data_IF_341059032381
#
_entry.id   IF_341059032381
#
_cell.length_a   1.000
_cell.length_b   1.000
_cell.length_c   1.000
_cell.angle_alpha   90.00
_cell.angle_beta   90.00
_cell.angle_gamma   90.00
#
_symmetry.space_group_name_H-M   'P 1'
#
loop_
_entity.id
_entity.type
_entity.pdbx_description
1 polymer ?
#
# COMPACT_ATOMS: atom_id res chain seq x y z
N UNK A 1 32.00 -20.35 21.44
CA UNK A 1 31.83 -19.06 20.88
C UNK A 1 31.78 -18.24 22.30
N UNK A 2 32.68 -16.80 22.85
CA UNK A 2 32.34 -16.08 23.67
C UNK A 2 31.10 -15.19 23.31
N UNK A 3 30.29 -14.60 23.96
CA UNK A 3 29.21 -14.02 23.83
C UNK A 3 30.05 -13.04 22.67
N UNK A 4 30.61 -12.32 23.38
CA UNK A 4 31.48 -11.17 22.22
C UNK A 4 31.68 -11.19 21.22
N UNK A 5 31.94 -12.34 20.51
CA UNK A 5 32.49 -13.14 19.47
C UNK A 5 30.79 -13.19 18.44
N UNK A 6 30.08 -13.60 19.20
CA UNK A 6 28.78 -13.83 18.49
C UNK A 6 28.51 -12.50 18.11
N UNK A 7 28.40 -11.57 18.77
CA UNK A 7 28.15 -10.23 18.79
C UNK A 7 28.81 -9.37 17.43
N UNK A 8 30.32 -9.53 17.46
CA UNK A 8 31.46 -9.07 16.49
C UNK A 8 31.00 -9.37 15.05
N UNK A 9 30.42 -10.81 15.07
CA UNK A 9 30.22 -11.33 13.85
C UNK A 9 29.15 -11.06 13.18
N UNK A 10 27.99 -10.03 13.98
CA UNK A 10 26.68 -9.73 13.36
C UNK A 10 27.61 -9.17 12.89
N UNK A 11 27.65 -7.59 13.65
CA UNK A 11 28.32 -6.82 13.21
C UNK A 11 29.25 -6.27 11.56
N UNK A 12 30.03 -7.83 12.07
CA UNK A 12 31.14 -7.47 10.91
C UNK A 12 30.16 -7.78 9.28
N UNK A 13 29.26 -8.82 9.81
CA UNK A 13 28.24 -8.90 8.49
C UNK A 13 27.09 -8.18 7.92
N UNK A 14 26.87 -7.15 9.02
CA UNK A 14 26.12 -6.35 8.67
C UNK A 14 27.14 -4.29 8.31
N UNK A 15 28.65 -4.19 8.46
CA UNK A 15 29.31 -3.97 7.55
C UNK A 15 29.72 -4.10 6.82
N UNK A 16 29.21 -5.27 5.97
CA UNK A 16 29.43 -6.33 4.46
C UNK A 16 28.32 -5.72 3.48
N UNK A 17 27.10 -5.27 4.88
CA UNK A 17 25.77 -4.57 3.84
C UNK A 17 24.89 -5.72 3.65
N UNK A 18 25.18 -6.95 4.78
CA UNK A 18 24.19 -8.09 4.63
C UNK A 18 22.85 -7.57 5.80
N UNK A 19 21.82 -7.98 5.11
CA UNK A 19 20.85 -7.82 5.83
C UNK A 19 20.53 -9.09 7.30
N UNK A 20 21.35 -9.51 8.57
CA UNK A 20 21.64 -10.21 9.31
C UNK A 20 19.97 -10.65 10.08
N UNK A 21 19.91 -11.53 10.42
CA UNK A 21 18.59 -12.35 11.39
C UNK A 21 19.57 -13.30 12.23
N UNK A 22 19.29 -13.29 13.65
CA UNK A 22 19.40 -14.13 14.54
C UNK A 22 18.68 -15.01 15.48
N UNK A 23 18.54 -16.27 15.53
CA UNK A 23 17.81 -16.87 16.60
C UNK A 23 18.70 -17.71 17.51
N UNK A 24 18.25 -17.61 19.29
CA UNK A 24 19.22 -17.55 19.83
C UNK A 24 18.09 -18.33 21.30
N UNK A 25 18.44 -18.91 22.02
CA UNK A 25 17.86 -19.05 23.16
C UNK A 25 18.45 -19.28 24.74
N UNK A 26 19.57 -18.67 24.54
CA UNK A 26 20.35 -18.66 25.87
C UNK A 26 20.84 -17.07 25.91
N UNK A 27 21.13 -16.72 27.24
CA UNK A 27 21.31 -15.15 27.76
C UNK A 27 23.14 -14.84 26.91
N UNK A 28 23.74 -16.01 26.52
CA UNK A 28 24.72 -15.64 25.75
C UNK A 28 24.66 -15.23 24.60
N UNK A 29 23.76 -15.26 23.86
CA UNK A 29 23.26 -14.69 22.57
C UNK A 29 22.49 -13.60 22.28
N UNK A 30 21.99 -13.08 24.34
CA UNK A 30 21.68 -11.55 24.05
C UNK A 30 22.13 -10.24 23.02
N UNK A 31 23.35 -10.23 23.37
CA UNK A 31 24.21 -9.13 22.86
C UNK A 31 23.96 -8.97 21.09
N UNK A 32 23.94 -10.42 20.80
CA UNK A 32 23.89 -10.95 19.42
C UNK A 32 22.40 -10.86 18.42
N UNK A 33 21.68 -11.23 19.68
CA UNK A 33 20.03 -11.31 19.20
C UNK A 33 19.37 -9.48 19.21
N UNK A 34 20.04 -8.72 19.99
CA UNK A 34 20.08 -7.31 19.72
C UNK A 34 20.34 -6.56 18.70
N UNK A 35 22.14 -7.48 18.46
CA UNK A 35 22.44 -6.26 17.21
C UNK A 35 21.92 -6.65 15.67
N UNK A 36 21.19 -8.21 15.97
CA UNK A 36 20.64 -8.12 14.26
C UNK A 36 19.57 -7.88 14.37
N UNK A 37 19.27 -7.55 12.77
CA UNK A 37 18.26 -6.61 12.55
C UNK A 37 16.68 -7.34 12.54
N UNK A 38 17.00 -8.37 12.79
CA UNK A 38 15.90 -9.14 12.93
C UNK A 38 15.91 -10.76 14.02
N UNK A 39 15.99 -10.26 15.31
CA UNK A 39 16.65 -11.33 16.94
C UNK A 39 14.89 -11.90 16.78
N UNK A 40 15.53 -13.56 16.99
CA UNK A 40 14.20 -14.44 17.48
C UNK A 40 14.52 -14.85 18.46
N UNK A 41 14.30 -14.68 20.04
CA UNK A 41 14.04 -16.21 21.28
C UNK A 41 13.64 -17.22 20.98
N UNK A 42 13.95 -18.22 20.84
CA UNK A 42 13.28 -19.22 20.85
C UNK A 42 13.04 -19.90 22.35
N UNK A 43 13.37 -19.04 23.35
CA UNK A 43 12.69 -19.01 24.84
C UNK A 43 12.17 -18.16 25.19
N UNK A 44 11.43 -18.17 26.44
CA UNK A 44 10.58 -17.31 27.43
C UNK A 44 11.60 -16.81 28.41
N UNK A 45 12.59 -17.52 28.47
CA UNK A 45 13.59 -17.03 29.48
C UNK A 45 14.32 -15.77 29.11
N UNK A 46 15.68 -15.84 29.59
CA UNK A 46 16.42 -14.29 29.42
C UNK A 46 16.82 -13.73 28.49
N UNK A 47 16.80 -14.87 27.44
CA UNK A 47 16.91 -14.26 26.23
C UNK A 47 16.01 -13.21 25.30
N UNK A 48 14.51 -13.32 25.80
CA UNK A 48 13.31 -13.07 25.21
C UNK A 48 13.26 -11.50 25.86
N UNK A 49 13.95 -10.88 26.57
CA UNK A 49 14.01 -10.01 27.12
C UNK A 49 15.08 -8.68 26.13
N UNK A 50 15.80 -9.63 25.48
CA UNK A 50 17.00 -9.16 24.47
C UNK A 50 16.37 -9.22 23.45
N UNK A 51 15.66 -9.84 22.55
CA UNK A 51 15.29 -9.90 21.16
C UNK A 51 13.63 -9.13 20.81
N UNK A 52 13.32 -8.20 19.64
CA UNK A 52 12.29 -8.39 19.45
C UNK A 52 11.15 -9.24 19.02
N UNK A 53 11.63 -10.40 18.92
CA UNK A 53 9.94 -11.52 18.41
C UNK A 53 10.66 -12.59 19.46
N UNK A 54 9.99 -13.24 20.01
CA UNK A 54 10.06 -14.52 21.00
C UNK A 54 8.85 -15.83 20.82
N UNK A 55 9.54 -16.65 20.40
CA UNK A 55 8.98 -17.90 19.94
C UNK A 55 8.47 -18.65 21.34
N UNK A 56 7.41 -19.17 21.31
CA UNK A 56 6.36 -19.91 22.44
C UNK A 56 7.13 -21.17 22.32
N UNK A 57 7.31 -21.59 21.22
CA UNK A 57 7.70 -23.42 21.08
C UNK A 57 8.65 -22.91 20.20
N UNK A 58 9.95 -24.15 20.92
CA UNK A 58 11.25 -24.01 20.65
C UNK A 58 11.65 -24.73 19.50
N UNK A 59 11.30 -23.95 18.33
CA UNK A 59 11.34 -24.61 16.73
C UNK A 59 11.40 -23.09 16.28
N UNK A 60 12.82 -23.85 15.43
CA UNK A 60 12.92 -22.95 14.33
C UNK A 60 12.36 -22.29 12.98
N UNK A 61 11.52 -23.25 13.04
CA UNK A 61 10.18 -22.76 12.21
C UNK A 61 9.46 -21.28 12.21
N UNK A 62 9.64 -20.95 13.46
CA UNK A 62 9.21 -19.59 13.67
C UNK A 62 10.00 -18.35 12.93
N UNK A 63 11.28 -18.30 12.22
CA UNK A 63 11.81 -17.93 11.33
C UNK A 63 11.39 -17.96 10.26
N UNK A 64 10.47 -18.96 9.55
CA UNK A 64 10.20 -19.24 8.45
C UNK A 64 8.81 -18.16 8.51
N UNK A 65 8.04 -17.93 9.57
CA UNK A 65 7.05 -17.59 9.90
C UNK A 65 7.31 -15.97 9.62
N UNK A 66 8.17 -15.53 10.27
CA UNK A 66 8.86 -14.12 10.55
C UNK A 66 8.80 -13.95 9.51
N UNK A 67 9.70 -14.18 8.13
CA UNK A 67 10.10 -13.94 6.83
C UNK A 67 8.82 -13.95 6.48
N UNK A 68 8.08 -14.99 5.90
CA UNK A 68 6.77 -14.62 5.30
C UNK A 68 5.66 -13.88 5.81
N UNK A 69 5.74 -13.29 6.87
CA UNK A 69 4.58 -12.25 7.57
C UNK A 69 5.70 -10.69 6.88
N UNK A 70 7.01 -10.94 7.30
CA UNK A 70 7.39 -9.57 6.88
C UNK A 70 7.38 -9.39 5.88
N UNK A 71 7.45 -10.00 4.98
CA UNK A 71 7.41 -10.07 3.29
C UNK A 71 6.15 -9.75 2.75
N UNK A 72 5.26 -10.27 2.72
CA UNK A 72 3.81 -9.69 2.76
C UNK A 72 3.35 -8.61 3.60
N UNK A 73 4.18 -8.00 4.79
CA UNK A 73 4.16 -6.46 5.07
C UNK A 73 4.73 -5.80 4.29
N UNK A 74 5.96 -6.15 4.20
CA UNK A 74 6.54 -5.05 2.97
C UNK A 74 5.57 -5.09 1.44
N UNK A 75 5.03 -6.39 0.68
CA UNK A 75 4.41 -5.67 -0.09
C UNK A 75 3.15 -4.68 0.03
N UNK A 76 2.44 -5.26 1.20
CA UNK A 76 1.55 -4.64 1.58
C UNK A 76 1.50 -3.03 1.69
N UNK A 77 2.47 -2.84 2.97
CA UNK A 77 3.27 -1.28 2.34
C UNK A 77 3.41 -0.36 1.37
N UNK A 78 4.13 -1.50 0.89
CA UNK A 78 4.50 -0.61 -0.21
C UNK A 78 3.29 -0.17 -2.04
N UNK A 79 2.13 -1.43 -1.19
CA UNK A 79 0.95 -0.97 -2.14
C UNK A 79 -0.33 0.12 -1.59
N UNK A 80 -0.16 0.18 -0.07
CA UNK A 80 -0.60 1.48 0.83
C UNK A 80 0.26 2.48 0.25
N UNK A 81 1.19 2.82 0.25
CA UNK A 81 2.27 4.05 0.12
C UNK A 81 1.74 4.40 -1.71
N UNK A 82 2.11 3.57 -2.74
CA UNK A 82 2.10 3.76 -4.36
C UNK A 82 -0.18 4.35 -3.90
N UNK A 83 -1.12 3.77 -3.60
CA UNK A 83 -2.06 4.51 -3.32
C UNK A 83 -2.19 5.73 -2.61
N UNK A 84 -1.87 6.09 -1.71
CA UNK A 84 -1.38 7.15 -1.09
C UNK A 84 -0.96 8.21 -1.93
N UNK A 85 0.63 8.61 -2.35
CA UNK A 85 0.63 8.43 -3.81
C UNK A 85 -0.49 9.01 -4.61
N UNK A 86 -0.62 8.18 -5.05
CA UNK A 86 -1.66 8.31 -6.42
C UNK A 86 -2.84 9.27 -6.01
N UNK A 87 -3.27 9.06 -4.99
CA UNK A 87 -4.80 9.84 -3.98
C UNK A 87 -4.09 11.46 -4.16
N UNK A 88 -3.10 11.72 -3.14
CA UNK A 88 -2.75 13.11 -3.56
C UNK A 88 -2.62 13.56 -4.37
N UNK A 89 -2.28 12.97 -5.58
CA UNK A 89 -1.74 14.24 -7.29
C UNK A 89 -3.36 14.08 -7.80
N UNK A 90 -4.40 12.96 -7.82
CA UNK A 90 -5.51 12.82 -8.15
C UNK A 90 -6.49 13.81 -7.36
N UNK A 91 -6.62 13.92 -5.88
CA UNK A 91 -7.08 14.90 -5.22
C UNK A 91 -6.70 16.42 -5.60
N UNK A 92 -5.06 16.66 -5.59
CA UNK A 92 -4.71 17.86 -6.21
C UNK A 92 -5.46 18.49 -7.58
N UNK A 93 -5.30 17.64 -8.60
CA UNK A 93 -5.71 17.64 -9.83
C UNK A 93 -7.35 18.05 -9.90
N UNK A 94 -7.59 17.47 -9.21
CA UNK A 94 -9.42 17.56 -8.91
C UNK A 94 -10.00 18.92 -8.22
N UNK A 95 -9.32 19.25 -7.27
CA UNK A 95 -9.15 20.44 -6.54
C UNK A 95 -8.92 21.72 -7.54
N UNK A 96 -7.84 21.38 -8.58
CA UNK A 96 -7.24 22.60 -9.41
C UNK A 96 -8.39 22.98 -10.73
N UNK A 97 -8.94 21.37 -11.02
CA UNK A 97 -10.10 21.48 -12.33
C UNK A 97 -11.32 22.35 -11.56
N UNK A 98 -11.45 21.55 -10.11
CA UNK A 98 -13.27 22.37 -10.07
C UNK A 98 -13.08 24.15 -9.73
N UNK A 99 -11.85 24.45 -8.87
CA UNK A 99 -11.43 25.80 -9.07
C UNK A 99 -11.52 26.33 -10.52
N UNK A 100 -10.69 25.75 -10.98
CA UNK A 100 -10.88 26.76 -12.65
C UNK A 100 -12.38 26.32 -12.99
N UNK A 101 -13.37 25.74 -12.80
CA UNK A 101 -15.05 26.18 -12.84
C UNK A 101 -15.67 26.52 -12.62
N UNK A 102 -15.20 26.96 -10.90
CA UNK A 102 -15.70 28.28 -10.33
C UNK A 102 -16.32 27.41 -9.37
N UNK A 103 -16.75 25.98 -8.86
CA UNK A 103 -17.11 25.31 -8.18
C UNK A 103 -16.19 24.64 -7.22
N UNK A 104 -17.20 24.68 -6.19
CA UNK A 104 -16.38 24.07 -5.13
C UNK A 104 -17.13 22.82 -4.16
N UNK A 105 -16.33 21.43 -3.78
CA UNK A 105 -17.00 20.67 -3.38
C UNK A 105 -17.47 21.11 -2.12
N UNK A 106 -18.95 20.16 -1.59
CA UNK A 106 -19.72 19.81 -0.81
C UNK A 106 -18.78 19.96 0.25
N UNK A 107 -18.90 20.44 1.63
CA UNK A 107 -18.17 20.27 3.05
C UNK A 107 -18.27 18.83 3.28
N UNK A 108 -19.50 18.18 3.22
CA UNK A 108 -19.79 16.56 3.43
C UNK A 108 -19.52 15.85 2.33
N UNK A 109 -18.28 16.10 1.02
CA UNK A 109 -18.38 15.65 0.40
C UNK A 109 -16.85 15.27 0.38
N UNK A 110 -16.09 16.22 0.52
CA UNK A 110 -14.35 16.38 1.25
C UNK A 110 -14.14 15.76 2.40
N UNK A 111 -15.10 15.42 3.80
CA UNK A 111 -15.25 14.65 4.66
C UNK A 111 -15.29 13.38 4.51
N UNK A 112 -16.01 12.95 3.50
CA UNK A 112 -16.26 11.39 2.97
C UNK A 112 -15.12 11.50 2.59
N UNK A 113 -14.61 11.92 1.10
CA UNK A 113 -13.43 11.34 0.39
C UNK A 113 -12.29 11.38 1.27
N UNK A 114 -11.48 12.33 2.68
CA UNK A 114 -10.74 12.19 3.30
C UNK A 114 -10.88 10.87 4.38
N UNK A 115 -11.96 10.87 5.08
CA UNK A 115 -12.23 9.63 5.89
C UNK A 115 -12.19 8.40 5.52
N UNK A 116 -13.13 8.07 4.54
CA UNK A 116 -13.60 6.90 4.02
C UNK A 116 -12.90 6.44 2.83
N UNK A 117 -12.12 7.52 1.80
CA UNK A 117 -11.71 6.84 0.91
C UNK A 117 -9.81 6.89 0.77
N UNK A 118 -9.32 8.07 1.71
CA UNK A 118 -8.22 7.60 2.19
C UNK A 118 -7.94 6.46 3.09
N UNK A 119 -8.74 5.97 3.92
CA UNK A 119 -8.33 5.27 5.20
C UNK A 119 -8.73 4.12 5.16
N UNK A 120 -9.85 3.60 4.29
CA UNK A 120 -10.24 2.49 4.21
C UNK A 120 -9.38 1.37 3.40
N UNK A 121 -8.91 1.67 2.05
CA UNK A 121 -7.95 0.94 1.48
C UNK A 121 -6.61 0.64 2.45
N UNK A 122 -5.81 1.79 3.05
CA UNK A 122 -4.53 1.10 3.67
C UNK A 122 -4.78 0.23 4.78
N UNK A 123 -6.21 -0.01 5.25
CA UNK A 123 -6.45 -0.77 6.39
C UNK A 123 -7.06 -1.89 5.46
N UNK A 124 -7.30 -2.66 4.52
CA UNK A 124 -7.68 -3.54 3.77
C UNK A 124 -6.37 -3.96 3.25
N UNK A 125 -4.84 -3.28 2.92
CA UNK A 125 -3.75 -3.75 2.84
C UNK A 125 -3.02 -4.63 4.02
N UNK A 126 -3.44 -3.65 4.98
CA UNK A 126 -2.73 -4.15 6.22
C UNK A 126 -3.35 -5.55 6.77
N UNK A 127 -4.84 -6.00 6.37
CA UNK A 127 -5.04 -7.40 6.66
C UNK A 127 -4.90 -8.10 5.54
N UNK A 128 -3.66 -8.30 4.78
CA UNK A 128 -3.05 -9.50 3.73
C UNK A 128 -2.56 -10.17 4.47
N UNK A 129 -2.77 -11.37 4.67
CA UNK A 129 -1.86 -12.91 4.77
C UNK A 129 -0.77 -13.19 3.76
N UNK A 130 -0.08 -13.96 5.04
CA UNK A 130 1.03 -14.79 4.63
C UNK A 130 1.57 -15.38 3.58
N UNK A 131 1.97 -15.86 2.20
CA UNK A 131 2.00 -17.07 1.32
C UNK A 131 2.13 -17.94 2.26
N UNK A 132 1.86 -18.90 1.86
CA UNK A 132 2.36 -20.54 2.67
C UNK A 132 3.38 -21.12 2.40
N UNK A 133 4.24 -20.95 0.92
CA UNK A 133 6.00 -21.32 1.16
C UNK A 133 7.06 -20.22 0.66
N UNK A 134 7.87 -20.65 0.77
CA UNK A 134 9.33 -19.51 0.98
C UNK A 134 9.40 -19.25 -0.38
N UNK A 135 8.79 -18.18 -1.54
CA UNK A 135 9.34 -18.43 -3.20
C UNK A 135 11.00 -17.50 -3.10
N UNK A 136 11.65 -17.93 -3.72
CA UNK A 136 13.13 -17.07 -4.09
C UNK A 136 12.73 -15.55 -4.33
N UNK A 137 11.98 -15.26 -5.01
CA UNK A 137 11.88 -13.80 -5.41
C UNK A 137 11.36 -12.65 -4.32
N UNK A 138 11.95 -11.65 -3.54
CA UNK A 138 12.12 -11.44 -3.01
C UNK A 138 11.22 -9.82 -3.66
N UNK A 139 10.26 -9.74 -2.35
CA UNK A 139 9.43 -8.13 -2.60
C UNK A 139 10.08 -7.11 -3.25
N UNK A 140 10.14 -6.22 -4.19
CA UNK A 140 10.52 -5.13 -4.08
C UNK A 140 11.49 -4.40 -2.94
N UNK A 141 12.73 -3.94 -3.02
CA UNK A 141 13.14 -3.26 -2.02
C UNK A 141 13.08 -1.43 -2.37
N UNK A 142 12.88 -0.85 -2.85
CA UNK A 142 12.50 0.45 -3.47
C UNK A 142 11.42 0.63 -4.27
N UNK A 143 11.04 1.84 -3.69
CA UNK A 143 9.72 2.56 -4.20
C UNK A 143 10.39 3.41 -5.49
N UNK A 144 11.48 3.81 -5.94
CA UNK A 144 11.93 4.60 -6.99
C UNK A 144 11.96 4.16 -8.19
N UNK A 145 11.76 2.44 -8.39
CA UNK A 145 12.07 2.00 -9.85
C UNK A 145 11.21 2.61 -10.59
N UNK A 146 12.27 2.80 -11.92
CA UNK A 146 11.70 3.55 -12.97
C UNK A 146 10.50 2.65 -13.28
N UNK A 147 9.85 1.50 -13.81
CA UNK A 147 8.64 0.64 -13.86
C UNK A 147 7.40 1.40 -12.72
N UNK A 148 7.82 1.59 -11.61
CA UNK A 148 6.49 2.30 -10.65
C UNK A 148 6.64 3.86 -10.74
N UNK A 149 7.18 4.45 -10.82
CA UNK A 149 7.41 5.51 -11.42
C UNK A 149 6.34 6.07 -12.29
N UNK A 150 6.79 5.60 -13.86
CA UNK A 150 6.34 5.67 -15.04
C UNK A 150 4.71 5.04 -14.73
N UNK A 151 4.22 3.70 -14.01
CA UNK A 151 3.40 3.72 -13.78
C UNK A 151 2.10 4.73 -13.01
N UNK A 152 2.50 5.29 -12.15
CA UNK A 152 2.30 6.49 -11.19
C UNK A 152 1.94 7.34 -12.50
N UNK A 153 3.06 8.01 -12.61
CA UNK A 153 3.00 9.18 -13.54
C UNK A 153 1.42 9.11 -15.31
N UNK A 154 1.56 7.50 -15.61
CA UNK A 154 0.78 7.54 -16.94
C UNK A 154 -0.72 7.47 -16.52
N UNK A 155 -0.65 6.50 -15.00
CA UNK A 155 -2.31 7.06 -14.28
C UNK A 155 -2.34 8.39 -14.27
N UNK A 156 -1.68 9.12 -13.65
CA UNK A 156 -2.02 11.00 -13.78
C UNK A 156 -2.32 11.30 -14.34
N UNK A 157 -1.43 11.06 -15.84
CA UNK A 157 -2.06 11.52 -16.63
C UNK A 157 -3.29 10.90 -17.43
N UNK A 158 -3.43 9.86 -17.66
CA UNK A 158 -4.90 9.22 -17.85
C UNK A 158 -6.31 10.02 -16.86
N UNK A 159 -5.79 10.05 -15.58
CA UNK A 159 -7.24 10.51 -14.93
C UNK A 159 -7.19 11.91 -14.97
N UNK A 160 -6.04 12.71 -15.35
CA UNK A 160 -6.47 14.20 -15.45
C UNK A 160 -6.76 14.50 -16.67
N UNK A 161 -6.67 13.62 -18.27
CA UNK A 161 -7.44 13.46 -19.35
C UNK A 161 -8.78 13.29 -19.47
N UNK A 162 -9.33 12.50 -18.89
CA UNK A 162 -10.52 11.79 -18.96
C UNK A 162 -11.54 12.89 -18.04
N UNK A 163 -11.11 13.46 -17.33
CA UNK A 163 -12.56 14.55 -16.81
C UNK A 163 -12.53 15.66 -17.65
N UNK A 164 -11.31 16.25 -18.42
CA UNK A 164 -11.29 17.15 -19.48
C UNK A 164 -12.26 17.13 -20.78
N UNK A 165 -12.00 15.71 -21.49
CA UNK A 165 -12.45 15.25 -22.39
C UNK A 165 -13.85 15.21 -22.25
N UNK A 166 -14.75 14.63 -21.02
CA UNK A 166 -15.68 14.70 -20.94
C UNK A 166 -16.55 15.90 -20.70
N UNK A 167 -15.63 16.87 -20.28
CA UNK A 167 -16.14 18.26 -19.99
C UNK A 167 -16.47 18.85 -21.78
N UNK A 168 -15.24 19.06 -22.19
CA UNK A 168 -15.56 19.30 -23.63
C UNK A 168 -16.60 18.62 -24.44
N UNK A 169 -16.83 17.60 -23.90
CA UNK A 169 -18.05 16.64 -24.84
C UNK A 169 -19.70 16.98 -24.54
N UNK A 170 -19.85 17.22 -23.11
CA UNK A 170 -20.62 17.74 -22.62
C UNK A 170 -21.34 18.82 -22.87
N UNK A 171 -20.22 20.18 -22.90
CA UNK A 171 -20.16 21.35 -23.56
C UNK A 171 -20.68 21.36 -25.05
N UNK A 172 -19.69 20.57 -25.68
CA UNK A 172 -20.38 20.50 -26.93
C UNK A 172 -21.78 19.85 -27.34
N UNK A 173 -22.36 18.78 -26.63
CA UNK A 173 -23.83 18.69 -26.53
C UNK A 173 -24.59 18.87 -25.85
N UNK A 174 -24.61 19.84 -24.80
CA UNK A 174 -25.51 20.94 -24.09
C UNK A 174 -25.77 22.42 -25.40
N UNK A 175 -24.66 22.52 -25.78
CA UNK A 175 -24.70 23.25 -27.16
C UNK A 175 -26.20 23.26 -28.44
N UNK A 176 -25.76 21.76 -28.72
CA UNK A 176 -26.89 21.30 -29.56
C UNK A 176 -28.57 20.98 -28.99
N UNK A 177 -28.52 20.70 -27.77
CA UNK A 177 -29.99 20.79 -26.91
C UNK A 177 -30.32 22.03 -26.01
N UNK A 178 -29.87 22.94 -26.84
CA UNK A 178 -30.62 24.41 -26.21
C UNK A 178 -31.84 25.07 -26.50
N UNK A 179 -32.46 23.74 -27.13
CA UNK A 179 -34.05 24.20 -27.87
C UNK A 179 -34.72 23.17 -27.10
N UNK A 180 -34.61 22.40 -26.47
CA UNK A 180 -35.85 21.89 -25.57
C UNK A 180 -36.02 21.88 -24.35
N UNK A 181 -35.40 22.11 -23.35
CA UNK A 181 -35.91 22.41 -21.96
C UNK A 181 -35.78 23.65 -20.79
N UNK A 182 -36.56 24.19 -21.04
CA UNK A 182 -36.85 25.16 -19.84
C UNK A 182 -37.43 24.20 -18.81
N UNK A 183 -37.18 23.97 -17.37
CA UNK A 183 -38.15 23.79 -16.59
C UNK A 183 -36.83 23.23 -16.03
N UNK A 184 -36.63 23.90 -14.40
CA UNK A 184 -35.72 23.84 -13.11
C UNK A 184 -36.18 22.64 -12.75
N UNK A 185 -34.66 21.82 -12.71
CA UNK A 185 -34.10 21.40 -11.27
C UNK A 185 -32.62 21.22 -10.82
N UNK A 186 -32.44 21.76 -9.54
CA UNK A 186 -31.01 22.26 -9.45
C UNK A 186 -30.40 20.69 -9.09
N UNK A 187 -29.82 20.13 -10.53
CA UNK A 187 -28.97 19.65 -10.89
C UNK A 187 -27.51 19.66 -9.74
N UNK A 188 -27.70 18.52 -8.63
CA UNK A 188 -26.07 18.56 -8.83
C UNK A 188 -25.10 17.89 -9.67
N UNK A 189 -24.28 19.17 -10.11
CA UNK A 189 -23.77 19.51 -11.13
C UNK A 189 -22.54 17.88 -11.48
N UNK A 190 -23.57 17.91 -12.70
CA UNK A 190 -22.61 16.24 -13.80
C UNK A 190 -21.29 16.65 -13.56
N UNK A 191 -20.30 17.54 -13.44
CA UNK A 191 -18.95 17.06 -13.06
C UNK A 191 -18.90 16.56 -11.50
N UNK A 192 -19.37 17.76 -10.59
CA UNK A 192 -19.43 16.62 -9.47
C UNK A 192 -19.44 15.20 -9.02
N UNK A 193 -20.61 14.80 -9.60
CA UNK A 193 -21.35 13.78 -9.40
C UNK A 193 -20.32 12.63 -10.35
N UNK A 194 -19.18 13.25 -11.51
CA UNK A 194 -18.36 12.72 -12.24
C UNK A 194 -17.19 12.68 -11.86
N UNK A 195 -16.62 13.48 -11.07
CA UNK A 195 -15.42 13.44 -10.38
C UNK A 195 -15.58 12.46 -8.95
N UNK A 196 -16.45 12.60 -8.46
CA UNK A 196 -16.80 11.44 -7.06
C UNK A 196 -16.94 10.18 -7.64
N UNK A 197 -17.34 9.42 -8.63
CA UNK A 197 -17.52 8.70 -9.54
C UNK A 197 -16.17 7.88 -10.06
N UNK A 198 -15.47 8.94 -10.38
CA UNK A 198 -14.17 8.67 -11.26
C UNK A 198 -13.12 8.59 -10.25
N UNK A 199 -13.69 9.22 -8.77
CA UNK A 199 -12.40 8.69 -7.57
C UNK A 199 -12.82 7.29 -7.12
N UNK A 200 -14.21 6.97 -6.97
CA UNK A 200 -14.75 5.87 -6.75
C UNK A 200 -14.35 4.81 -7.57
N UNK A 201 -14.08 4.84 -8.67
CA UNK A 201 -13.72 3.80 -9.69
C UNK A 201 -12.76 3.95 -9.82
N UNK A 202 -11.75 4.31 -9.73
CA UNK A 202 -10.52 4.61 -9.48
C UNK A 202 -9.68 4.16 -8.67
N UNK A 203 -10.35 4.06 -7.38
CA UNK A 203 -10.30 3.38 -5.93
C UNK A 203 -10.96 1.72 -6.48
N UNK A 204 -12.30 1.90 -6.66
CA UNK A 204 -12.71 0.29 -7.08
C UNK A 204 -12.20 -0.68 -8.00
N UNK A 205 -11.24 0.20 -8.76
CA UNK A 205 -10.36 -0.71 -10.47
C UNK A 205 -9.21 -0.94 -9.70
N UNK A 206 -8.52 -0.11 -8.89
CA UNK A 206 -7.08 -0.53 -7.94
C UNK A 206 -7.49 -1.45 -7.13
N UNK A 207 -8.49 -1.46 -6.08
CA UNK A 207 -8.71 -2.51 -5.33
C UNK A 207 -9.43 -3.61 -6.02
N UNK A 208 -10.01 -3.82 -7.07
CA UNK A 208 -10.38 -4.70 -7.81
C UNK A 208 -9.71 -5.32 -8.61
N UNK A 209 -8.24 -4.68 -9.68
CA UNK A 209 -7.72 -4.94 -10.38
C UNK A 209 -6.49 -5.62 -9.20
N UNK A 210 -6.29 -5.17 -8.03
CA UNK A 210 -5.39 -6.08 -7.27
C UNK A 210 -6.02 -7.17 -6.45
N UNK A 211 -7.64 -7.32 -6.10
CA UNK A 211 -8.13 -8.74 -6.14
C UNK A 211 -8.38 -9.76 -7.10
N UNK A 212 -8.42 -9.38 -8.32
CA UNK A 212 -8.49 -9.57 -9.56
C UNK A 212 -6.77 -10.38 -9.90
N UNK A 213 -5.66 -9.52 -9.59
CA UNK A 213 -4.72 -9.84 -9.73
C UNK A 213 -4.28 -10.94 -8.43
N UNK A 214 -4.55 -10.76 -7.75
CA UNK A 214 -4.25 -11.86 -6.34
C UNK A 214 -4.81 -12.59 -6.85
N UNK A 215 -6.42 -13.09 -7.14
CA UNK A 215 -7.07 -14.14 -7.23
C UNK A 215 -6.45 -14.71 -8.78
N UNK A 216 -6.57 -13.87 -9.83
CA UNK A 216 -5.38 -14.83 -11.24
C UNK A 216 -3.76 -15.15 -10.76
N UNK A 217 -3.32 -14.50 -9.78
CA UNK A 217 -1.97 -14.77 -9.57
C UNK A 217 -2.43 -15.98 -8.47
N UNK A 218 -3.12 -16.07 -7.77
CA UNK A 218 -3.86 -17.35 -7.21
C UNK A 218 -4.74 -18.12 -7.28
N UNK A 219 -4.89 -18.94 -7.83
CA UNK A 219 -5.63 -19.97 -7.46
C UNK A 219 -5.95 -20.59 -6.59
N UNK A 220 -7.12 -20.64 -5.96
CA UNK A 220 -7.52 -20.92 -4.66
C UNK A 220 -7.08 -22.07 -4.44
N UNK A 221 -6.10 -22.84 -4.40
CA UNK A 221 -5.39 -24.22 -4.14
C UNK A 221 -5.52 -24.72 -2.74
N UNK A 222 -7.08 -24.98 -2.48
CA UNK A 222 -7.27 -25.56 -1.20
C UNK A 222 -7.21 -26.49 -2.08
N UNK A 223 -5.80 -27.73 -1.40
CA UNK A 223 -5.68 -28.91 -1.30
C UNK A 223 -5.16 -29.42 -0.31
#
# INVERSE_FOLDING_TARGET
MLPEQKLQLIEALQEIGHQVGMCGDGANDCGALKAAHAGVSLSVAEASVASPFTAQKQNIKCMLDVIREGRATLAATFGAFRYMVCYCFVLLAGALFLFWDGQKPSEGAYVFIDIVVSLVPPMIFGTTEPFFTLVKKVPARSLSNFLSIFSILSFIVIQTKLPTFSHTSSAFSNHGMSLLFSTGAKCTSLPQLTWLLQCSASTACLTLLRLLFFHLVHPSGRA
#
